data_IF_071578028102
#
_entry.id   IF_071578028102
#
_cell.length_a   1.000
_cell.length_b   1.000
_cell.length_c   1.000
_cell.angle_alpha   90.00
_cell.angle_beta   90.00
_cell.angle_gamma   90.00
#
_symmetry.space_group_name_H-M   'P 1'
#
loop_
_entity.id
_entity.type
_entity.pdbx_description
1 polymer ?
#
# COMPACT_ATOMS: atom_id res chain seq x y z
N UNK A 1 18.18 -19.04 -5.84
CA UNK A 1 17.77 -18.28 -6.89
C UNK A 1 16.30 -19.38 -7.43
N UNK A 2 14.98 -18.83 -6.78
CA UNK A 2 13.94 -19.95 -7.67
C UNK A 2 13.52 -19.15 -8.58
N UNK A 3 13.76 -19.51 -9.79
CA UNK A 3 13.56 -18.77 -10.89
C UNK A 3 11.86 -18.92 -11.14
N UNK A 4 11.26 -20.06 -10.58
CA UNK A 4 9.98 -20.39 -10.73
C UNK A 4 8.93 -19.16 -9.87
N UNK A 5 9.19 -18.76 -8.86
CA UNK A 5 8.60 -17.86 -7.86
C UNK A 5 8.26 -16.47 -8.81
N UNK A 6 9.57 -15.57 -9.62
CA UNK A 6 9.86 -14.42 -9.92
C UNK A 6 9.01 -14.70 -11.47
N UNK A 7 8.66 -16.04 -11.86
CA UNK A 7 7.92 -15.89 -12.98
C UNK A 7 6.76 -16.43 -12.88
N UNK A 8 6.39 -17.18 -11.37
CA UNK A 8 4.56 -17.08 -11.06
C UNK A 8 4.17 -15.86 -10.71
N UNK A 9 4.89 -14.66 -9.72
CA UNK A 9 4.38 -12.95 -9.80
C UNK A 9 4.30 -12.39 -10.67
N UNK A 10 5.34 -12.86 -11.26
CA UNK A 10 5.16 -11.61 -13.05
C UNK A 10 3.66 -12.36 -13.64
N UNK A 11 3.78 -13.19 -13.80
CA UNK A 11 2.76 -14.01 -14.15
C UNK A 11 1.02 -13.83 -13.40
N UNK A 12 0.88 -13.28 -12.33
CA UNK A 12 -0.10 -13.12 -11.79
C UNK A 12 -0.20 -11.85 -11.91
N UNK A 13 0.65 -11.12 -11.95
CA UNK A 13 0.50 -9.36 -12.10
C UNK A 13 0.01 -9.10 -13.45
N UNK A 14 0.15 -10.11 -14.55
CA UNK A 14 -0.35 -10.29 -15.73
C UNK A 14 -1.68 -10.53 -15.94
N UNK A 15 -1.86 -11.45 -15.79
CA UNK A 15 -3.62 -11.90 -15.35
C UNK A 15 -4.39 -10.81 -14.63
N UNK A 16 -3.86 -10.16 -13.57
CA UNK A 16 -4.83 -9.43 -12.92
C UNK A 16 -5.04 -7.78 -13.96
N UNK A 17 -3.78 -7.59 -14.35
CA UNK A 17 -3.58 -6.53 -15.62
C UNK A 17 -4.81 -6.52 -16.37
N UNK A 18 -4.64 -7.74 -17.43
CA UNK A 18 -5.94 -8.30 -18.20
C UNK A 18 -7.59 -8.51 -18.09
N UNK A 19 -7.55 -8.82 -16.49
CA UNK A 19 -8.94 -8.56 -15.73
C UNK A 19 -9.37 -6.98 -15.53
N UNK A 20 -8.50 -6.53 -15.28
CA UNK A 20 -8.10 -5.09 -14.91
C UNK A 20 -9.13 -4.54 -16.31
N UNK A 21 -8.25 -4.62 -17.04
CA UNK A 21 -8.52 -3.90 -18.68
C UNK A 21 -9.63 -4.65 -19.11
N UNK A 22 -10.57 -6.22 -19.20
CA UNK A 22 -11.41 -6.49 -19.58
C UNK A 22 -12.61 -5.95 -18.94
N UNK A 23 -12.56 -5.89 -17.16
CA UNK A 23 -13.57 -5.43 -16.56
C UNK A 23 -14.20 -3.75 -16.77
N UNK A 24 -13.00 -3.13 -17.07
CA UNK A 24 -13.18 -1.70 -17.88
C UNK A 24 -13.82 -1.74 -19.11
N UNK A 25 -13.37 -2.35 -20.19
CA UNK A 25 -13.89 -2.41 -21.31
C UNK A 25 -15.37 -2.74 -21.18
N UNK A 26 -15.71 -4.06 -20.30
CA UNK A 26 -17.17 -4.13 -19.95
C UNK A 26 -18.03 -2.89 -19.21
N UNK A 27 -17.48 -2.61 -19.10
CA UNK A 27 -17.91 -1.23 -18.12
C UNK A 27 -18.23 -0.26 -19.06
N UNK A 28 -17.39 -0.59 -19.81
CA UNK A 28 -17.71 0.93 -21.27
C UNK A 28 -18.34 0.57 -22.05
N UNK A 29 -18.69 -1.26 -22.56
CA UNK A 29 -19.79 -1.23 -23.24
C UNK A 29 -20.56 -1.07 -22.93
N UNK A 30 -20.82 -1.35 -21.68
CA UNK A 30 -22.76 -1.12 -20.74
C UNK A 30 -23.13 -0.14 -21.40
N UNK A 31 -21.89 1.44 -21.09
CA UNK A 31 -22.24 2.18 -21.09
C UNK A 31 -22.93 3.18 -22.29
N UNK A 32 -21.86 2.32 -23.55
CA UNK A 32 -22.20 2.79 -24.89
C UNK A 32 -23.71 2.19 -25.22
N UNK A 33 -24.20 0.94 -24.54
CA UNK A 33 -24.98 0.43 -25.71
C UNK A 33 -26.43 1.12 -24.54
N UNK A 34 -26.55 2.11 -23.43
CA UNK A 34 -27.12 2.71 -22.64
C UNK A 34 -27.49 3.82 -23.78
N UNK A 35 -28.97 3.80 -24.36
CA UNK A 35 -29.76 4.88 -24.95
C UNK A 35 -29.33 6.67 -24.18
N UNK A 36 -29.05 7.56 -25.68
CA UNK A 36 -28.82 8.73 -25.10
C UNK A 36 -29.97 9.59 -24.93
N UNK A 37 -31.10 9.37 -25.48
CA UNK A 37 -32.34 10.08 -25.79
C UNK A 37 -33.57 8.77 -25.41
N UNK A 38 -34.10 9.61 -24.53
CA UNK A 38 -35.52 8.99 -23.91
C UNK A 38 -35.31 7.78 -22.83
N UNK A 39 -34.37 8.04 -22.12
CA UNK A 39 -33.65 6.86 -21.50
C UNK A 39 -34.72 6.66 -20.26
N UNK A 40 -34.91 5.66 -19.81
CA UNK A 40 -35.90 5.50 -18.52
C UNK A 40 -35.19 5.25 -17.22
N UNK A 41 -35.55 6.01 -16.46
CA UNK A 41 -35.16 5.45 -15.17
C UNK A 41 -34.94 4.08 -14.89
N UNK A 42 -35.64 3.08 -14.96
CA UNK A 42 -35.36 1.61 -14.82
C UNK A 42 -34.14 1.24 -15.95
N UNK A 43 -34.23 1.78 -16.63
CA UNK A 43 -33.14 1.23 -17.89
C UNK A 43 -31.61 2.13 -17.40
N UNK A 44 -31.40 2.90 -16.65
CA UNK A 44 -30.40 3.89 -16.24
C UNK A 44 -30.02 3.06 -14.66
N UNK A 45 -31.37 2.46 -14.08
CA UNK A 45 -30.99 2.11 -12.84
C UNK A 45 -29.96 0.25 -13.11
N UNK A 46 -30.33 -0.43 -13.97
CA UNK A 46 -29.96 -1.50 -14.67
C UNK A 46 -28.51 -1.30 -15.30
N UNK A 47 -28.20 0.07 -16.04
CA UNK A 47 -27.14 0.11 -16.24
C UNK A 47 -26.34 0.85 -15.53
N UNK A 48 -26.33 1.60 -14.36
CA UNK A 48 -25.60 1.54 -12.82
C UNK A 48 -25.26 0.36 -12.65
N UNK A 49 -26.20 -0.49 -12.51
CA UNK A 49 -26.10 -1.96 -11.75
C UNK A 49 -24.39 -2.59 -12.07
N UNK A 50 -25.02 -3.14 -13.67
CA UNK A 50 -24.30 -3.71 -13.89
C UNK A 50 -22.79 -2.70 -14.46
N UNK A 51 -22.68 -1.20 -14.58
CA UNK A 51 -21.31 -0.85 -13.82
C UNK A 51 -20.46 -0.77 -13.11
N UNK A 52 -21.32 -0.70 -12.10
CA UNK A 52 -21.32 -1.09 -10.48
C UNK A 52 -20.63 -2.21 -10.54
N UNK A 53 -21.14 -3.66 -10.76
CA UNK A 53 -20.60 -4.83 -10.58
C UNK A 53 -19.13 -4.95 -11.73
N UNK A 54 -18.51 -4.53 -12.65
CA UNK A 54 -17.37 -4.56 -13.45
C UNK A 54 -16.23 -3.22 -12.65
N UNK A 55 -17.15 -2.08 -12.21
CA UNK A 55 -16.05 -1.69 -11.30
C UNK A 55 -15.59 -2.30 -10.08
N UNK A 56 -16.33 -3.02 -9.30
CA UNK A 56 -16.04 -3.50 -8.13
C UNK A 56 -15.04 -5.08 -8.94
N UNK A 57 -14.86 -5.25 -9.41
CA UNK A 57 -13.84 -6.50 -10.41
C UNK A 57 -12.71 -5.69 -10.81
N UNK A 58 -12.91 -4.50 -11.48
CA UNK A 58 -11.44 -3.09 -11.55
C UNK A 58 -11.18 -3.42 -10.45
N UNK A 59 -11.89 -3.00 -9.15
CA UNK A 59 -10.88 -2.58 -7.65
C UNK A 59 -10.68 -3.78 -7.06
N UNK A 60 -10.69 -4.99 -7.69
CA UNK A 60 -10.00 -6.78 -7.07
C UNK A 60 -9.38 -6.73 -7.82
N UNK A 61 -9.01 -6.75 -8.99
CA UNK A 61 -8.04 -6.74 -9.83
C UNK A 61 -6.75 -6.16 -9.32
N UNK A 62 -6.73 -4.16 -9.35
CA UNK A 62 -6.17 -3.50 -8.28
C UNK A 62 -5.60 -3.94 -7.44
N UNK A 63 -6.21 -4.34 -6.31
CA UNK A 63 -6.24 -4.85 -5.01
C UNK A 63 -5.84 -6.13 -4.69
N UNK A 64 -5.22 -7.08 -5.83
CA UNK A 64 -4.61 -8.24 -6.23
C UNK A 64 -3.35 -7.37 -6.94
N UNK A 65 -3.06 -6.64 -7.64
CA UNK A 65 -1.75 -6.35 -8.04
C UNK A 65 -1.30 -5.51 -7.02
N UNK A 66 -1.98 -4.70 -6.60
CA UNK A 66 -1.03 -3.66 -5.43
C UNK A 66 -0.72 -4.52 -3.95
N UNK A 67 -1.61 -5.72 -4.02
CA UNK A 67 -1.32 -6.40 -2.54
C UNK A 67 0.09 -7.51 -2.84
N UNK A 68 0.21 -7.70 -4.15
CA UNK A 68 1.57 -8.66 -4.86
C UNK A 68 2.84 -7.54 -4.39
N UNK A 69 2.53 -6.32 -5.18
CA UNK A 69 4.16 -5.48 -5.60
C UNK A 69 4.17 -4.75 -4.10
N UNK A 70 3.47 -4.35 -3.41
CA UNK A 70 3.24 -3.65 -2.30
C UNK A 70 2.92 -3.75 -1.20
N UNK A 71 2.17 -4.90 -0.70
CA UNK A 71 1.07 -5.24 0.37
C UNK A 71 0.20 -4.77 0.50
N UNK A 72 -0.20 -4.63 1.80
CA UNK A 72 -1.62 -4.44 2.08
C UNK A 72 -1.89 -2.71 1.64
N UNK A 73 -3.51 -2.72 2.39
CA UNK A 73 -3.47 -1.72 1.48
C UNK A 73 -3.34 0.17 2.51
N UNK A 74 -2.73 -0.23 3.51
CA UNK A 74 -2.25 0.42 4.77
C UNK A 74 -0.76 0.96 4.27
N UNK A 75 0.31 0.29 3.78
CA UNK A 75 1.30 0.30 3.40
C UNK A 75 1.61 0.85 2.28
N UNK A 76 0.37 0.22 1.21
CA UNK A 76 0.26 1.37 -0.17
C UNK A 76 0.11 2.83 0.50
N UNK A 77 -1.15 3.11 1.18
CA UNK A 77 -1.27 4.44 1.37
C UNK A 77 0.09 5.34 2.25
N UNK A 78 0.30 4.60 2.88
CA UNK A 78 1.07 5.22 3.52
C UNK A 78 3.17 5.46 2.86
N UNK A 79 3.07 4.47 1.12
CA UNK A 79 4.12 4.32 0.41
C UNK A 79 3.85 6.22 0.10
N UNK A 80 2.29 6.21 -0.42
CA UNK A 80 1.76 7.51 -0.99
C UNK A 80 1.72 9.06 -0.58
N UNK A 81 1.51 8.59 0.39
CA UNK A 81 1.95 9.57 1.32
C UNK A 81 3.33 9.82 1.86
N UNK A 82 4.58 9.40 1.67
CA UNK A 82 5.54 9.39 1.75
C UNK A 82 6.30 9.81 0.51
N UNK A 83 5.83 9.66 -0.91
CA UNK A 83 6.13 9.92 -1.92
C UNK A 83 5.68 11.09 -2.30
N UNK A 84 4.77 11.55 -1.96
CA UNK A 84 3.99 13.47 -1.39
C UNK A 84 3.80 13.99 -0.77
N UNK A 85 5.12 14.73 0.50
CA UNK A 85 4.65 15.24 1.21
C UNK A 85 4.51 16.58 0.90
N UNK A 86 3.53 16.95 2.34
CA UNK A 86 2.89 18.23 1.91
C UNK A 86 1.89 18.39 1.11
N UNK A 87 1.94 17.60 0.04
CA UNK A 87 0.38 17.66 -1.02
C UNK A 87 -0.98 17.36 -0.53
N UNK A 88 -1.73 17.98 -1.52
CA UNK A 88 -3.25 17.78 -0.93
C UNK A 88 -3.43 16.51 -1.83
N UNK A 89 -3.81 15.54 -1.10
CA UNK A 89 -4.26 13.94 -1.64
C UNK A 89 -6.05 13.68 -1.94
N UNK A 90 -6.42 13.74 -2.91
CA UNK A 90 -8.15 13.73 -2.83
C UNK A 90 -8.39 12.24 -2.23
N UNK A 91 -9.33 12.03 -1.43
CA UNK A 91 -10.10 10.88 -1.43
C UNK A 91 -10.61 9.84 -2.64
N UNK A 92 -10.59 10.08 -3.88
CA UNK A 92 -10.56 9.66 -4.49
C UNK A 92 -8.82 8.92 -5.29
N UNK A 93 -8.03 9.64 -4.59
CA UNK A 93 -6.44 8.76 -5.08
C UNK A 93 -6.34 8.13 -4.01
N UNK A 94 -6.64 7.80 -2.59
CA UNK A 94 -6.88 7.48 -1.24
C UNK A 94 -7.41 6.06 -2.03
N UNK A 95 -8.79 6.33 -2.48
CA UNK A 95 -9.30 4.92 -2.56
C UNK A 95 -8.66 4.23 -3.90
N UNK A 96 -8.07 4.77 -4.53
CA UNK A 96 -7.46 3.89 -5.90
C UNK A 96 -6.37 3.18 -5.72
N UNK A 97 -5.70 4.06 -5.14
CA UNK A 97 -4.37 3.49 -4.20
C UNK A 97 -4.45 2.62 -3.24
N UNK A 98 -5.42 2.19 -2.51
CA UNK A 98 -5.88 1.36 -1.13
C UNK A 98 -6.61 0.35 -1.94
N UNK A 99 -7.19 0.15 -3.34
CA UNK A 99 -8.22 -0.23 -3.96
C UNK A 99 -9.16 -0.83 -3.07
N UNK A 100 -9.48 -0.27 -2.26
CA UNK A 100 -10.37 -0.75 -1.08
C UNK A 100 -11.89 0.88 -1.04
N UNK A 101 -12.68 0.47 -0.69
CA UNK A 101 -13.81 1.60 0.23
C UNK A 101 -13.66 2.06 1.44
N UNK A 102 -13.14 0.89 1.89
CA UNK A 102 -12.79 0.98 3.35
C UNK A 102 -11.82 1.76 4.12
N UNK A 103 -10.78 2.59 2.78
CA UNK A 103 -9.47 3.42 2.99
C UNK A 103 -9.51 4.16 4.22
N UNK A 104 -10.11 5.15 4.39
CA UNK A 104 -10.16 5.81 5.57
C UNK A 104 -10.41 5.23 6.88
N UNK A 105 -10.44 3.91 7.08
CA UNK A 105 -10.06 3.25 8.33
C UNK A 105 -8.29 3.17 8.56
N UNK A 106 -8.31 2.96 7.32
CA UNK A 106 -6.36 2.73 7.02
C UNK A 106 -6.10 3.94 7.56
N UNK A 107 -5.97 5.29 7.31
CA UNK A 107 -5.47 6.52 7.37
C UNK A 107 -6.02 7.05 9.03
N UNK A 108 -6.99 6.43 9.63
CA UNK A 108 -7.30 6.69 11.12
C UNK A 108 -6.06 5.29 11.93
N UNK A 109 -6.01 4.37 11.54
CA UNK A 109 -4.86 3.36 11.79
C UNK A 109 -3.59 4.06 11.77
N UNK A 110 -2.91 4.94 10.56
CA UNK A 110 -1.97 5.35 10.33
C UNK A 110 -1.59 6.57 11.75
N UNK A 111 -2.85 7.51 11.78
CA UNK A 111 -2.74 8.59 12.63
C UNK A 111 -2.97 8.07 14.43
N UNK A 112 -3.17 6.74 14.37
CA UNK A 112 -2.97 5.76 15.62
C UNK A 112 -1.73 5.80 15.86
N UNK A 113 -0.84 5.38 15.05
CA UNK A 113 0.05 5.28 15.42
C UNK A 113 1.35 6.56 15.67
N UNK A 114 0.78 7.38 14.92
CA UNK A 114 1.03 8.77 15.55
C UNK A 114 1.70 9.68 13.90
N UNK A 115 1.36 9.13 12.71
CA UNK A 115 1.37 10.10 11.59
C UNK A 115 0.65 11.31 11.29
N UNK A 116 1.58 12.42 11.00
CA UNK A 116 1.06 13.62 11.16
C UNK A 116 0.33 13.99 10.20
N UNK A 117 -0.91 13.02 10.11
CA UNK A 117 -1.66 13.19 8.41
C UNK A 117 -3.03 14.02 8.41
N UNK A 118 -3.06 15.23 8.12
CA UNK A 118 -4.45 16.14 8.80
C UNK A 118 -5.42 16.00 7.01
N UNK A 119 -6.60 16.34 7.95
CA UNK A 119 -7.82 16.52 6.80
C UNK A 119 -7.58 18.01 6.46
N UNK A 120 -7.42 18.96 5.47
CA UNK A 120 -7.10 20.14 5.15
C UNK A 120 -8.10 20.89 5.20
N UNK A 121 -9.33 20.57 4.83
CA UNK A 121 -10.78 21.41 4.95
C UNK A 121 -11.86 20.71 5.12
N UNK A 122 -12.94 20.81 5.77
CA UNK A 122 -14.32 20.38 6.31
C UNK A 122 -15.22 19.58 4.79
N UNK A 123 -15.74 18.44 5.30
CA UNK A 123 -16.30 17.99 4.43
C UNK A 123 -15.98 16.86 3.76
N UNK A 124 -17.16 15.54 2.85
CA UNK A 124 -16.71 14.32 2.64
C UNK A 124 -15.48 14.04 1.31
N UNK A 125 -15.43 15.42 0.71
CA UNK A 125 -14.28 15.40 -0.26
C UNK A 125 -13.30 16.09 0.19
N UNK A 126 -12.98 16.27 1.60
CA UNK A 126 -11.40 17.27 2.29
C UNK A 126 -10.49 16.26 1.74
N UNK A 127 -9.40 16.65 0.75
CA UNK A 127 -8.30 16.50 0.90
C UNK A 127 -7.88 15.71 2.35
N UNK A 128 -6.72 15.22 2.23
CA UNK A 128 -5.72 14.78 3.15
C UNK A 128 -4.08 15.11 2.69
N UNK A 129 -3.62 15.30 3.70
CA UNK A 129 -2.09 16.02 3.36
C UNK A 129 -1.24 15.42 4.54
N UNK A 130 0.07 14.93 4.07
CA UNK A 130 1.19 14.30 5.27
C UNK A 130 1.97 15.74 5.62
N UNK A 131 2.28 15.64 6.72
CA UNK A 131 2.66 17.07 7.46
C UNK A 131 4.57 16.70 7.49
N UNK A 132 4.41 15.60 7.70
CA UNK A 132 5.80 14.90 8.09
C UNK A 132 6.10 13.60 7.72
N UNK A 133 7.35 13.77 6.86
CA UNK A 133 7.84 12.31 6.48
C UNK A 133 8.07 11.02 6.74
N UNK A 134 8.34 11.49 8.07
CA UNK A 134 9.16 10.43 8.82
C UNK A 134 8.03 10.42 10.05
N UNK A 135 7.83 9.71 11.21
CA UNK A 135 8.41 9.77 12.45
C UNK A 135 9.31 9.85 13.38
N UNK A 136 8.91 10.67 14.80
CA UNK A 136 10.19 10.92 15.13
C UNK A 136 10.42 9.75 16.32
N UNK A 137 11.66 9.64 15.72
CA UNK A 137 12.38 8.69 16.50
C UNK A 137 11.86 7.89 17.82
N UNK A 138 11.67 8.33 18.50
CA UNK A 138 11.05 8.25 19.77
C UNK A 138 9.45 7.12 19.60
N UNK A 139 8.86 7.61 18.70
CA UNK A 139 7.98 6.92 18.41
C UNK A 139 7.60 5.60 17.39
N UNK A 140 8.99 6.37 16.29
CA UNK A 140 8.86 4.70 15.74
C UNK A 140 9.67 3.40 16.23
N UNK A 141 10.68 3.63 17.23
CA UNK A 141 11.05 2.60 18.05
C UNK A 141 10.52 1.89 18.94
N UNK A 142 9.05 2.83 19.40
CA UNK A 142 8.40 2.37 20.38
C UNK A 142 7.59 0.79 20.44
N UNK A 143 7.22 0.13 21.38
CA UNK A 143 6.42 -1.22 21.49
C UNK A 143 5.21 -0.83 20.45
N UNK A 144 4.67 0.48 20.69
CA UNK A 144 3.50 0.97 19.91
C UNK A 144 3.34 0.91 18.61
N UNK A 145 4.38 1.31 17.71
CA UNK A 145 4.97 0.62 16.41
C UNK A 145 4.89 -0.52 16.38
N UNK A 146 5.38 -1.36 17.12
CA UNK A 146 5.67 -2.73 16.41
C UNK A 146 4.47 -3.60 17.11
N UNK A 147 3.32 -3.22 17.62
CA UNK A 147 2.61 -3.78 18.04
C UNK A 147 1.64 -3.01 17.25
N UNK A 148 1.37 -2.59 16.33
CA UNK A 148 0.35 -1.80 15.39
C UNK A 148 0.93 -2.79 14.12
N UNK A 149 1.52 -3.05 13.85
CA UNK A 149 1.89 -3.79 12.43
C UNK A 149 1.48 -4.68 12.37
N UNK A 150 0.62 -4.88 11.13
CA UNK A 150 -0.33 -5.56 10.27
C UNK A 150 0.37 -6.66 9.56
N UNK A 151 -0.06 -6.99 8.84
CA UNK A 151 0.14 -8.39 7.59
C UNK A 151 0.18 -9.60 7.95
N UNK A 152 -0.28 -10.54 6.76
CA UNK A 152 -0.42 -11.90 6.97
C UNK A 152 0.83 -12.46 6.61
N UNK A 153 2.05 -12.18 6.21
CA UNK A 153 3.05 -12.99 6.05
C UNK A 153 4.26 -11.92 6.89
N UNK A 154 5.14 -12.74 6.89
CA UNK A 154 6.43 -12.28 7.94
C UNK A 154 7.21 -11.20 6.97
N UNK A 155 7.22 -11.27 5.76
CA UNK A 155 7.65 -10.56 4.55
C UNK A 155 6.75 -9.08 4.91
N UNK A 156 5.10 -8.91 4.29
CA UNK A 156 4.59 -8.09 4.55
C UNK A 156 4.61 -7.27 6.23
N UNK A 157 4.92 -7.87 6.97
CA UNK A 157 5.21 -7.05 8.35
C UNK A 157 6.33 -6.40 8.46
N UNK A 158 7.46 -7.04 8.09
CA UNK A 158 8.52 -6.34 7.85
C UNK A 158 8.63 -5.40 7.49
N UNK A 159 8.00 -5.64 5.93
CA UNK A 159 8.25 -4.57 5.30
C UNK A 159 6.97 -3.20 5.71
N UNK A 160 6.26 -3.11 6.26
CA UNK A 160 5.44 -2.48 6.68
C UNK A 160 5.67 -1.96 8.29
N UNK A 161 6.36 -2.56 8.83
CA UNK A 161 7.27 -2.26 9.86
C UNK A 161 8.56 -1.27 9.40
N UNK A 162 9.72 -1.43 8.55
CA UNK A 162 10.37 -1.00 8.37
C UNK A 162 10.23 0.64 7.42
N UNK A 163 9.33 0.50 6.52
CA UNK A 163 8.26 1.73 5.95
C UNK A 163 8.22 2.32 7.63
N UNK A 164 7.14 2.31 8.27
CA UNK A 164 6.80 3.12 9.35
C UNK A 164 8.02 3.61 9.98
N UNK A 165 8.91 3.26 10.04
CA UNK A 165 10.63 3.39 10.79
C UNK A 165 11.48 4.18 10.15
N UNK A 166 11.38 3.77 8.64
CA UNK A 166 12.70 4.63 8.06
C UNK A 166 12.20 6.47 8.35
N UNK A 167 13.43 7.04 8.40
CA UNK A 167 14.60 6.65 8.16
C UNK A 167 15.75 5.70 9.53
N UNK A 168 14.93 5.52 10.52
CA UNK A 168 15.31 4.95 11.52
C UNK A 168 15.75 3.67 11.65
N UNK A 169 17.40 2.93 11.34
CA UNK A 169 17.32 1.53 11.17
C UNK A 169 16.91 0.75 12.90
N UNK A 170 16.05 -0.47 11.87
CA UNK A 170 15.08 -1.19 12.77
C UNK A 170 16.71 -2.76 13.53
N UNK A 171 16.85 -2.64 14.58
CA UNK A 171 17.29 -3.77 15.67
C UNK A 171 17.34 -5.34 14.99
N UNK A 172 18.08 -5.98 15.01
CA UNK A 172 17.97 -7.75 15.01
C UNK A 172 16.22 -8.19 15.91
N UNK A 173 16.81 -7.15 17.24
CA UNK A 173 15.27 -7.88 18.01
C UNK A 173 14.02 -7.43 17.47
N UNK A 174 13.98 -5.99 16.74
CA UNK A 174 12.64 -5.50 16.64
C UNK A 174 12.31 -6.11 15.64
N UNK A 175 13.15 -6.49 14.48
CA UNK A 175 12.93 -7.57 13.43
C UNK A 175 12.28 -8.66 13.46
N UNK A 176 12.77 -9.72 14.76
CA UNK A 176 12.55 -10.63 14.85
C UNK A 176 11.13 -10.30 15.36
N UNK A 177 10.85 -9.89 16.58
CA UNK A 177 9.41 -9.64 16.95
C UNK A 177 8.19 -9.19 15.99
N UNK A 178 8.88 -8.41 15.02
CA UNK A 178 7.81 -7.92 14.25
C UNK A 178 7.48 -9.21 13.14
N UNK A 179 8.05 -9.73 12.60
CA UNK A 179 8.14 -11.25 11.17
C UNK A 179 7.46 -12.25 12.78
N UNK A 180 7.65 -12.11 13.95
CA UNK A 180 7.19 -13.44 14.59
C UNK A 180 7.93 -14.96 14.35
N UNK A 181 8.80 -15.08 13.27
CA UNK A 181 9.80 -15.70 13.07
C UNK A 181 10.85 -16.28 13.28
N UNK A 182 12.07 -17.36 13.61
CA UNK A 182 13.54 -16.67 13.81
C UNK A 182 13.96 -16.46 12.56
N UNK A 183 13.30 -16.99 10.85
CA UNK A 183 13.70 -16.88 9.33
C UNK A 183 13.25 -15.55 9.07
N UNK A 184 13.37 -14.59 9.83
CA UNK A 184 13.52 -12.85 9.16
C UNK A 184 14.46 -12.52 8.25
N UNK A 185 15.64 -12.93 8.28
CA UNK A 185 16.55 -12.58 7.46
C UNK A 185 16.75 -13.29 6.32
N UNK A 186 15.77 -14.30 6.51
CA UNK A 186 15.56 -14.67 4.82
C UNK A 186 14.74 -14.09 4.13
N UNK A 187 13.00 -13.76 5.03
CA UNK A 187 12.33 -12.87 4.13
C UNK A 187 12.69 -11.28 3.94
N UNK A 188 14.01 -10.75 4.81
CA UNK A 188 14.13 -9.79 4.33
C UNK A 188 14.85 -9.35 3.15
N UNK A 189 15.69 -11.23 2.78
CA UNK A 189 16.34 -11.04 1.50
C UNK A 189 15.42 -11.42 0.46
N UNK A 190 13.93 -11.77 0.50
CA UNK A 190 13.00 -12.12 -0.55
C UNK A 190 12.93 -10.73 -0.56
N UNK A 191 12.46 -10.13 0.03
CA UNK A 191 12.35 -8.26 0.31
C UNK A 191 12.99 -7.76 -0.95
N UNK A 192 14.28 -7.92 -0.38
CA UNK A 192 15.58 -7.59 -1.84
C UNK A 192 15.17 -7.82 -3.00
N UNK A 193 15.11 -9.07 -2.94
CA UNK A 193 15.50 -9.94 -4.40
C UNK A 193 14.09 -9.04 -4.87
N UNK A 194 12.90 -9.04 -4.54
CA UNK A 194 11.20 -8.67 -5.06
C UNK A 194 11.92 -7.05 -5.25
N UNK A 195 13.44 -6.32 -5.20
CA UNK A 195 13.41 -4.37 -5.09
C UNK A 195 13.27 -4.17 -4.17
N UNK A 196 12.75 -4.36 -2.97
CA UNK A 196 12.89 -3.68 -2.13
C UNK A 196 14.60 -2.92 -1.78
N UNK A 197 14.78 -1.75 -1.42
CA UNK A 197 15.85 -1.09 -0.84
C UNK A 197 16.56 -1.25 0.38
N UNK A 198 16.52 -1.92 0.86
CA UNK A 198 16.89 -2.60 2.28
C UNK A 198 18.43 -1.98 2.36
N UNK A 199 18.61 -1.33 3.56
CA UNK A 199 20.40 -1.21 3.32
C UNK A 199 20.68 -1.68 4.64
N UNK A 200 21.69 -2.26 5.21
CA UNK A 200 22.31 -2.75 6.40
C UNK A 200 23.68 -2.36 6.89
N UNK A 201 24.50 -2.13 7.76
CA UNK A 201 25.45 -1.68 8.14
C UNK A 201 26.92 -1.66 6.86
N UNK A 202 26.71 -3.03 6.12
CA UNK A 202 27.93 -3.04 4.83
C UNK A 202 27.32 -1.85 4.28
N UNK A 203 26.52 -1.34 3.62
CA UNK A 203 25.80 -0.28 3.22
C UNK A 203 26.32 1.23 3.06
N UNK A 204 26.29 1.51 4.71
CA UNK A 204 25.93 2.41 5.36
C UNK A 204 26.43 2.30 7.07
N UNK A 205 27.94 2.27 6.86
CA UNK A 205 28.82 1.55 8.16
C UNK A 205 28.38 2.62 9.34
N UNK A 206 28.45 4.37 9.01
CA UNK A 206 27.99 5.18 9.95
C UNK A 206 26.97 5.73 10.60
N UNK A 207 25.69 5.44 9.74
CA UNK A 207 24.74 5.64 10.12
C UNK A 207 23.96 3.93 10.55
N UNK A 208 23.73 2.82 10.36
CA UNK A 208 23.10 1.55 10.51
C UNK A 208 24.29 1.16 11.54
N UNK A 209 24.05 0.94 12.45
CA UNK A 209 24.97 -0.14 13.68
C UNK A 209 24.78 -1.75 12.80
N UNK A 210 26.28 -2.53 13.11
CA UNK A 210 26.49 -3.45 12.60
C UNK A 210 24.60 -4.80 13.20
N UNK A 211 24.33 -5.65 12.45
CA UNK A 211 23.45 -6.27 12.07
C UNK A 211 21.67 -5.37 12.00
N UNK A 212 21.82 -4.29 11.78
CA UNK A 212 20.66 -3.48 12.25
C UNK A 212 20.43 -3.20 10.06
N UNK A 213 18.81 -3.04 10.16
CA UNK A 213 18.62 -2.60 8.66
C UNK A 213 17.63 -1.56 8.37
N UNK A 214 17.91 -0.98 7.24
CA UNK A 214 16.52 0.00 6.90
C UNK A 214 16.45 0.12 5.64
N UNK A 215 14.75 0.75 5.71
CA UNK A 215 14.27 1.02 4.25
C UNK A 215 15.02 2.32 3.64
N UNK A 216 15.77 2.33 2.72
CA UNK A 216 15.96 3.77 2.14
C UNK A 216 15.05 4.47 1.67
N UNK A 217 15.38 5.70 1.88
CA UNK A 217 14.80 7.12 1.48
C UNK A 217 13.79 6.89 0.11
N UNK A 218 12.85 6.86 0.56
CA UNK A 218 11.71 6.82 -1.28
C UNK A 218 11.67 8.08 -1.82
N UNK A 219 12.48 8.88 -1.37
CA UNK A 219 12.55 10.43 -1.86
C UNK A 219 14.06 10.46 -2.84
N UNK A 220 13.66 9.84 -4.12
CA UNK A 220 13.97 9.89 -4.97
C UNK A 220 13.75 11.46 -6.27
#
# INVERSE_FOLDING_TARGET
>A
MNVHSAESDGRLHREQLEKLEQSLKDALAIVQATPRENLRAQEWLETAAEVGTHLAESREALAEVRHDVVGGARTALLLYFRSHPGEEVSPHQLEGVAAIRAWARRIRELRQVGWDIDTVRAGADAPYRLNAPYLEEAVASSERTIGSIGGTSPAERLIEYLLHISPWPASPQQLERVAKVPTWRQELRELVDEGWLIESHDDAPGEIPPGHYRLANLES
#
